data_IF_503063452872
#
_entry.id   IF_503063452872
#
_cell.length_a   1.000
_cell.length_b   1.000
_cell.length_c   1.000
_cell.angle_alpha   90.00
_cell.angle_beta   90.00
_cell.angle_gamma   90.00
#
_symmetry.space_group_name_H-M   'P 1'
#
loop_
_entity.id
_entity.type
_entity.pdbx_description
1 polymer ?
#
# COMPACT_ATOMS: atom_id res chain seq x y z
N UNK A 1 -6.24 -25.12 -8.41
CA UNK A 1 -4.86 -24.81 -8.24
C UNK A 1 -4.88 -23.56 -7.92
N UNK A 2 -3.99 -23.08 -7.00
CA UNK A 2 -3.64 -21.65 -6.88
C UNK A 2 -2.96 -20.68 -8.20
N UNK A 3 -3.97 -19.11 -8.61
CA UNK A 3 -3.77 -18.08 -9.66
C UNK A 3 -2.93 -17.10 -9.14
N UNK A 4 -3.26 -16.66 -8.00
CA UNK A 4 -2.78 -15.45 -7.15
C UNK A 4 -2.51 -15.69 -5.79
N UNK A 5 -1.63 -14.86 -5.08
CA UNK A 5 -1.19 -14.84 -3.68
C UNK A 5 -1.04 -13.46 -3.32
N UNK A 6 -1.91 -13.31 -2.74
CA UNK A 6 -1.96 -11.73 -1.87
C UNK A 6 -1.09 -11.88 -0.67
N UNK A 7 -0.07 -11.02 -0.17
CA UNK A 7 1.13 -11.02 0.80
C UNK A 7 1.16 -9.71 1.39
N UNK A 8 0.46 -9.15 2.45
CA UNK A 8 0.97 -8.68 3.57
C UNK A 8 1.95 -8.00 3.60
N UNK A 9 2.64 -6.62 3.93
CA UNK A 9 4.19 -6.43 4.38
C UNK A 9 4.53 -6.49 5.12
N UNK A 10 4.28 -5.75 6.39
CA UNK A 10 4.53 -5.38 7.64
C UNK A 10 4.20 -7.09 8.55
N UNK A 11 4.91 -7.38 9.35
CA UNK A 11 4.94 -8.69 10.37
C UNK A 11 4.28 -9.77 9.29
N UNK A 12 4.58 -9.57 7.97
CA UNK A 12 4.07 -11.43 7.11
C UNK A 12 5.46 -11.26 6.31
N UNK A 13 5.90 -10.81 5.09
CA UNK A 13 6.29 -10.74 3.71
C UNK A 13 8.15 -10.35 4.57
N UNK A 14 7.49 -9.24 5.42
CA UNK A 14 9.12 -8.19 5.35
C UNK A 14 9.79 -9.03 6.78
N UNK A 15 10.88 -9.40 7.12
CA UNK A 15 11.76 -9.21 8.15
C UNK A 15 11.61 -7.75 9.23
N UNK A 16 12.15 -8.42 10.57
CA UNK A 16 12.80 -6.86 11.06
C UNK A 16 13.71 -6.50 10.93
N UNK A 17 14.14 -6.13 10.09
CA UNK A 17 15.24 -5.43 8.64
C UNK A 17 14.73 -4.79 8.01
N UNK A 18 13.21 -4.58 7.83
CA UNK A 18 12.01 -4.24 6.83
C UNK A 18 12.98 -4.53 5.38
N UNK A 19 13.56 -5.77 4.95
CA UNK A 19 13.73 -6.42 3.60
C UNK A 19 13.21 -8.00 3.65
N UNK A 20 12.84 -8.09 2.49
CA UNK A 20 12.03 -9.61 2.14
C UNK A 20 13.30 -10.40 2.19
N UNK A 21 13.22 -11.52 2.99
CA UNK A 21 14.13 -12.78 2.67
C UNK A 21 14.49 -13.30 1.55
N UNK A 22 15.69 -13.40 1.17
CA UNK A 22 16.54 -13.73 -0.09
C UNK A 22 15.55 -15.12 -0.87
N UNK A 23 15.45 -15.99 0.11
CA UNK A 23 14.74 -17.25 -0.31
C UNK A 23 13.69 -16.79 -0.37
N UNK A 24 12.43 -16.27 -0.14
CA UNK A 24 11.19 -15.47 -0.22
C UNK A 24 11.02 -15.02 -1.30
N UNK A 25 11.85 -13.98 -1.54
CA UNK A 25 11.86 -13.16 -3.01
C UNK A 25 12.33 -14.52 -3.97
N UNK A 26 13.50 -15.53 -3.71
CA UNK A 26 13.50 -16.80 -4.91
C UNK A 26 12.39 -17.46 -5.17
N UNK A 27 11.17 -17.98 -4.09
CA UNK A 27 10.28 -19.00 -4.36
C UNK A 27 9.45 -17.74 -4.92
N UNK A 28 8.73 -16.26 -4.81
CA UNK A 28 8.18 -15.36 -5.64
C UNK A 28 8.33 -15.27 -6.87
N UNK A 29 9.29 -15.46 -7.03
CA UNK A 29 9.97 -15.01 -8.81
C UNK A 29 9.44 -16.23 -9.23
N UNK A 30 9.71 -17.22 -8.63
CA UNK A 30 9.70 -18.62 -9.00
C UNK A 30 8.28 -18.88 -9.26
N UNK A 31 6.90 -18.39 -8.48
CA UNK A 31 5.77 -18.64 -8.51
C UNK A 31 4.65 -17.63 -9.78
N UNK A 32 5.87 -16.17 -9.88
CA UNK A 32 5.65 -15.73 -11.25
C UNK A 32 6.16 -16.28 -12.60
N UNK A 33 7.33 -17.04 -12.83
CA UNK A 33 7.34 -17.57 -13.80
C UNK A 33 6.45 -18.98 -13.95
N UNK A 34 5.76 -19.25 -13.27
CA UNK A 34 4.66 -20.63 -13.36
C UNK A 34 3.34 -19.63 -13.58
N UNK A 35 3.08 -18.45 -13.79
CA UNK A 35 1.40 -17.87 -14.31
C UNK A 35 0.92 -17.57 -12.74
N UNK A 36 1.52 -17.34 -11.81
CA UNK A 36 0.74 -17.12 -10.07
C UNK A 36 0.81 -15.71 -9.91
N UNK A 37 -0.21 -15.19 -9.93
CA UNK A 37 0.19 -13.15 -9.99
C UNK A 37 0.47 -13.46 -8.05
N UNK A 38 1.18 -12.43 -8.18
CA UNK A 38 1.32 -11.77 -6.81
C UNK A 38 1.04 -10.56 -6.41
N UNK A 39 0.28 -10.23 -5.65
CA UNK A 39 -0.31 -8.73 -5.28
C UNK A 39 0.41 -8.66 -3.82
N UNK A 40 1.20 -7.63 -3.34
CA UNK A 40 0.73 -7.17 -2.13
C UNK A 40 0.05 -6.09 -1.96
N UNK A 41 -1.01 -6.44 -0.66
CA UNK A 41 -1.75 -6.29 -0.32
C UNK A 41 -1.52 -5.26 1.16
N UNK A 42 -0.72 -4.40 1.32
CA UNK A 42 -0.85 -3.01 2.43
C UNK A 42 -1.68 -2.04 2.73
N UNK A 43 -1.64 -1.83 3.90
CA UNK A 43 -1.75 -0.19 4.06
C UNK A 43 -0.98 0.76 3.93
N UNK A 44 0.41 0.59 3.92
CA UNK A 44 1.19 1.51 3.28
C UNK A 44 0.54 2.44 2.40
N UNK A 45 1.49 3.15 1.71
CA UNK A 45 1.30 4.27 0.50
C UNK A 45 2.22 3.72 -0.39
N UNK A 46 1.77 3.96 -1.69
CA UNK A 46 2.17 3.64 -2.74
C UNK A 46 3.86 3.66 -3.25
N UNK A 47 4.17 4.56 -2.60
CA UNK A 47 5.77 4.93 -3.05
C UNK A 47 6.58 4.15 -1.44
N UNK A 48 5.78 4.03 -0.49
CA UNK A 48 6.90 3.21 0.77
C UNK A 48 6.03 1.79 -0.05
N UNK A 49 5.17 1.01 -0.83
CA UNK A 49 5.33 -0.16 -1.14
C UNK A 49 5.96 -0.58 -2.65
N UNK A 50 6.10 0.25 -3.43
CA UNK A 50 6.51 -0.19 -4.76
C UNK A 50 7.88 -0.26 -4.76
N UNK A 51 8.93 -0.61 -3.78
CA UNK A 51 10.06 -0.96 -3.70
C UNK A 51 10.47 -2.74 -3.75
N UNK A 52 9.67 -2.96 -2.91
CA UNK A 52 8.92 -4.48 -2.74
C UNK A 52 8.20 -4.73 -3.74
N UNK A 53 7.59 -4.54 -4.86
CA UNK A 53 7.09 -4.97 -6.02
C UNK A 53 8.16 -5.16 -6.77
N UNK A 54 8.42 -4.00 -7.09
CA UNK A 54 9.94 -4.08 -7.77
C UNK A 54 11.05 -5.17 -7.97
N UNK A 55 11.42 -5.16 -6.55
CA UNK A 55 12.39 -6.70 -5.93
C UNK A 55 11.60 -7.96 -6.15
N UNK A 56 10.58 -8.02 -6.46
CA UNK A 56 9.62 -9.67 -6.61
C UNK A 56 9.55 -9.67 -8.13
N UNK A 57 9.03 -8.42 -8.46
CA UNK A 57 9.19 -8.42 -10.25
C UNK A 57 8.15 -7.44 -10.71
N UNK A 58 8.50 -7.38 -12.18
CA UNK A 58 7.67 -6.26 -12.37
C UNK A 58 5.92 -6.43 -12.82
N UNK A 59 5.67 -7.36 -12.94
CA UNK A 59 4.27 -8.65 -13.06
C UNK A 59 3.77 -8.32 -11.40
N UNK A 60 4.32 -7.96 -10.06
CA UNK A 60 3.89 -7.59 -9.08
C UNK A 60 3.00 -6.71 -8.86
N UNK A 61 1.68 -6.77 -8.41
CA UNK A 61 1.04 -5.58 -8.18
C UNK A 61 0.70 -4.78 -7.09
N UNK A 62 0.04 -3.77 -6.68
CA UNK A 62 -0.08 -2.95 -5.08
C UNK A 62 -1.55 -2.88 -5.22
N UNK A 63 -1.97 -3.37 -4.08
CA UNK A 63 -2.91 -2.75 -3.73
C UNK A 63 -2.57 -2.13 -2.46
N UNK A 64 -2.61 -0.90 -2.28
CA UNK A 64 -1.91 0.25 -0.99
C UNK A 64 -3.25 1.08 -0.61
N UNK A 65 -2.78 1.62 0.68
CA UNK A 65 -3.96 2.52 1.46
C UNK A 65 -4.88 1.83 1.51
N UNK A 66 -4.96 0.29 2.23
CA UNK A 66 -6.14 -0.21 2.90
C UNK A 66 -6.75 -0.87 1.80
N UNK A 67 -6.79 -1.01 0.21
CA UNK A 67 -7.35 -1.25 -0.61
C UNK A 67 -8.28 -0.49 -1.46
N UNK A 68 -7.23 1.24 -1.28
CA UNK A 68 -8.51 2.31 -2.03
C UNK A 68 -7.57 2.48 -3.36
N UNK A 69 -6.23 1.88 -3.34
CA UNK A 69 -5.87 1.86 -4.72
C UNK A 69 -4.99 0.88 -4.78
N UNK A 70 -5.47 0.61 -6.38
CA UNK A 70 -4.49 -0.97 -6.87
C UNK A 70 -3.91 -0.18 -7.99
N UNK A 71 -2.45 -0.93 -8.24
CA UNK A 71 -1.44 -0.44 -9.24
C UNK A 71 -1.17 -1.61 -9.90
N UNK A 72 -0.66 -1.21 -10.89
CA UNK A 72 0.68 -2.19 -11.36
C UNK A 72 2.24 -1.58 -10.58
N UNK A 73 2.87 -2.56 -10.93
CA UNK A 73 4.31 -2.20 -9.99
C UNK A 73 4.96 -0.56 -10.25
N UNK A 74 4.69 -0.21 -11.82
CA UNK A 74 5.17 1.28 -12.47
C UNK A 74 4.14 2.11 -11.89
N UNK A 75 3.29 1.93 -11.10
CA UNK A 75 2.10 2.65 -10.12
C UNK A 75 0.84 3.17 -11.11
N UNK A 76 1.28 2.70 -12.25
CA UNK A 76 -0.23 2.78 -13.68
C UNK A 76 -1.36 2.66 -12.74
N UNK A 77 -2.38 3.18 -12.37
CA UNK A 77 -3.81 2.65 -11.66
C UNK A 77 -4.16 1.68 -12.18
N UNK A 78 -4.92 0.49 -11.77
CA UNK A 78 -5.96 -0.25 -11.84
C UNK A 78 -7.13 -0.02 -11.42
N UNK A 79 -7.45 0.38 -10.39
CA UNK A 79 -8.40 0.87 -9.84
C UNK A 79 -8.40 1.97 -8.27
N UNK A 80 -9.32 3.01 -8.56
CA UNK A 80 -9.00 3.75 -7.36
C UNK A 80 -10.28 4.25 -7.05
N UNK A 81 -10.22 4.18 -5.10
CA UNK A 81 -11.44 4.42 -4.38
C UNK A 81 -11.42 5.91 -3.91
N UNK A 82 -11.62 6.94 -4.20
CA UNK A 82 -11.64 8.40 -3.31
C UNK A 82 -12.78 8.86 -2.44
N UNK A 83 -12.40 9.43 -1.60
CA UNK A 83 -13.57 9.88 -0.81
C UNK A 83 -13.97 11.12 -1.38
N UNK A 84 -15.03 11.66 -1.83
CA UNK A 84 -15.42 12.73 -1.97
C UNK A 84 -15.33 14.07 -1.07
N UNK A 85 -15.27 15.10 -1.72
CA UNK A 85 -14.86 16.75 -1.30
C UNK A 85 -15.77 16.75 -0.12
N UNK A 86 -16.88 16.42 -0.36
CA UNK A 86 -18.06 16.41 0.91
C UNK A 86 -18.00 16.01 2.00
N UNK A 87 -17.66 14.59 1.72
CA UNK A 87 -17.23 13.44 3.15
C UNK A 87 -15.86 14.20 3.77
N UNK A 88 -14.51 14.31 2.90
CA UNK A 88 -13.83 14.90 3.28
C UNK A 88 -14.14 15.89 4.42
N UNK A 89 -14.70 16.77 3.77
CA UNK A 89 -14.96 18.40 4.90
C UNK A 89 -15.96 17.93 6.20
N UNK A 90 -16.83 16.91 6.10
CA UNK A 90 -17.40 16.58 7.28
C UNK A 90 -16.52 15.54 8.30
N UNK A 91 -15.66 14.92 7.58
CA UNK A 91 -14.76 14.11 8.70
C UNK A 91 -13.66 15.16 9.14
N UNK A 92 -13.29 16.57 8.12
CA UNK A 92 -12.58 17.80 9.07
C UNK A 92 -13.13 17.93 10.07
N UNK A 93 -14.16 18.44 10.18
CA UNK A 93 -15.12 19.19 10.94
C UNK A 93 -15.36 18.53 12.22
N UNK A 94 -15.75 16.86 11.99
CA UNK A 94 -15.75 16.56 12.75
C UNK A 94 -14.35 16.13 13.85
N UNK A 95 -13.77 15.75 13.11
CA UNK A 95 -12.32 15.87 13.66
C UNK A 95 -11.90 17.21 14.86
N UNK A 96 -12.26 18.14 14.31
CA UNK A 96 -11.82 19.21 14.45
C UNK A 96 -12.63 19.56 16.38
N UNK A 97 -14.43 19.48 15.64
CA UNK A 97 -15.12 19.58 16.94
C UNK A 97 -14.95 18.25 18.62
N UNK A 98 -13.96 17.27 17.80
CA UNK A 98 -13.81 16.34 18.98
C UNK A 98 -12.18 16.48 19.22
N UNK A 99 -10.95 17.34 18.95
CA UNK A 99 -9.86 17.53 19.00
C UNK A 99 -8.75 16.00 18.67
N UNK A 100 -9.72 15.50 17.40
CA UNK A 100 -9.43 14.20 17.18
C UNK A 100 -8.05 14.62 15.79
N UNK A 101 -6.78 13.97 15.99
CA UNK A 101 -5.64 13.65 14.59
C UNK A 101 -6.60 12.92 13.65
N UNK A 102 -6.39 14.00 12.64
CA UNK A 102 -6.05 13.02 11.13
C UNK A 102 -5.77 13.42 9.88
N UNK A 103 -5.82 12.22 9.04
CA UNK A 103 -4.42 12.49 7.95
C UNK A 103 -5.23 12.18 6.65
N UNK A 104 -4.99 12.24 5.57
CA UNK A 104 -5.41 11.86 4.02
C UNK A 104 -4.12 12.11 3.44
N UNK A 105 -5.22 11.66 2.43
CA UNK A 105 -3.96 10.98 1.24
C UNK A 105 -4.23 11.25 -0.02
N UNK A 106 -3.18 12.31 -0.86
CA UNK A 106 -3.36 12.95 -2.22
C UNK A 106 -2.54 12.57 -2.86
N UNK A 107 -2.27 12.42 -4.11
CA UNK A 107 -0.97 12.38 -4.99
C UNK A 107 0.31 11.79 -4.46
N UNK A 108 0.06 10.40 -3.43
CA UNK A 108 1.09 10.00 -2.94
C UNK A 108 1.91 10.99 -1.68
N UNK A 109 0.97 12.15 -0.92
CA UNK A 109 1.39 13.10 -0.18
C UNK A 109 0.36 12.89 0.95
N UNK A 110 1.26 12.92 1.73
CA UNK A 110 0.25 13.11 3.55
C UNK A 110 -0.14 14.62 4.32
N UNK A 111 -1.51 14.67 3.98
CA UNK A 111 -2.38 16.15 4.27
C UNK A 111 -2.64 15.80 5.42
N UNK A 112 -2.13 16.59 6.68
CA UNK A 112 -2.15 16.92 8.05
C UNK A 112 -2.55 18.43 8.63
N UNK A 113 -3.73 18.46 9.37
CA UNK A 113 -3.71 19.90 9.58
C UNK A 113 -2.71 20.26 10.74
N UNK A 114 -1.83 19.60 11.72
CA UNK A 114 -0.78 19.21 12.44
C UNK A 114 0.20 18.42 12.80
N UNK A 115 1.71 18.97 12.33
CA UNK A 115 2.69 17.38 12.65
C UNK A 115 2.57 17.31 14.02
N UNK A 116 2.17 15.62 14.12
CA UNK A 116 2.53 15.17 15.25
C UNK A 116 3.80 14.55 14.88
N UNK A 117 3.60 13.74 16.20
CA UNK A 117 5.09 12.38 16.43
C UNK A 117 4.24 11.15 15.53
N UNK A 118 3.18 11.49 15.00
CA UNK A 118 2.51 9.89 14.42
C UNK A 118 2.83 10.39 12.97
N UNK A 119 2.86 11.64 12.49
CA UNK A 119 2.74 12.27 11.33
C UNK A 119 3.74 11.25 10.04
N UNK A 120 5.26 10.63 10.83
CA UNK A 120 6.06 10.34 10.35
C UNK A 120 6.19 8.60 9.82
#
# INVERSE_FOLDING_TARGET
MIKLIALDLDNTLLEKNNAIHPHTLYLLRKCISQGIHIVIATGRIYLSAKKYAAEIGSECKILCYNGSLITESDGRPLFSAELSTDIMKKIVSFCKEKDLYCQFYKDHKILVERVTKDTT
#
